data_IF_616325621143
#
_entry.id   IF_616325621143
#
_cell.length_a   1.000
_cell.length_b   1.000
_cell.length_c   1.000
_cell.angle_alpha   90.00
_cell.angle_beta   90.00
_cell.angle_gamma   90.00
#
_symmetry.space_group_name_H-M   'P 1'
#
loop_
_entity.id
_entity.type
_entity.pdbx_description
1 polymer ?
#
# COMPACT_ATOMS: atom_id res chain seq x y z
N UNK A 1 -22.16 -2.09 16.83
CA UNK A 1 -21.33 -1.76 18.10
C UNK A 1 -20.64 -0.23 17.40
N UNK A 2 -19.69 -0.26 16.24
CA UNK A 2 -19.41 0.82 15.94
C UNK A 2 -20.44 1.79 15.63
N UNK A 3 -21.04 1.48 14.45
CA UNK A 3 -22.18 2.80 14.73
C UNK A 3 -23.17 2.88 15.50
N UNK A 4 -23.11 1.79 16.47
CA UNK A 4 -24.11 2.28 17.77
C UNK A 4 -23.78 3.60 18.24
N UNK A 5 -22.08 3.76 18.64
CA UNK A 5 -21.45 4.23 19.61
C UNK A 5 -21.45 5.69 18.50
N UNK A 6 -21.24 5.61 17.05
CA UNK A 6 -21.55 7.00 16.36
C UNK A 6 -23.00 7.65 16.48
N UNK A 7 -23.73 6.88 16.73
CA UNK A 7 -25.27 6.94 16.90
C UNK A 7 -25.57 7.95 18.06
N UNK A 8 -24.83 6.93 19.42
CA UNK A 8 -24.47 7.70 20.76
C UNK A 8 -24.12 9.01 20.73
N UNK A 9 -23.03 8.78 20.09
CA UNK A 9 -22.40 10.20 19.57
C UNK A 9 -23.14 11.55 18.97
N UNK A 10 -24.13 11.50 18.61
CA UNK A 10 -24.60 12.17 17.43
C UNK A 10 -23.77 12.17 16.03
N UNK A 11 -23.30 11.43 15.79
CA UNK A 11 -22.77 10.90 14.29
C UNK A 11 -23.65 10.77 13.18
N UNK A 12 -24.49 11.63 12.39
CA UNK A 12 -25.14 11.37 11.11
C UNK A 12 -24.68 10.50 10.58
N UNK A 13 -23.45 10.94 9.65
CA UNK A 13 -23.46 9.33 8.72
C UNK A 13 -21.92 9.18 8.77
N UNK A 14 -21.52 8.27 8.33
CA UNK A 14 -19.90 7.75 7.74
C UNK A 14 -19.97 6.92 6.77
N UNK A 15 -18.54 6.49 6.21
CA UNK A 15 -18.50 5.83 5.10
C UNK A 15 -17.47 4.37 5.13
N UNK A 16 -18.12 3.38 3.95
CA UNK A 16 -17.12 2.79 3.98
C UNK A 16 -17.10 1.45 2.69
N UNK A 17 -15.97 1.04 2.44
CA UNK A 17 -15.72 0.41 0.81
C UNK A 17 -17.12 -0.79 0.34
N UNK A 18 -17.03 -0.67 -1.00
CA UNK A 18 -18.09 -1.52 -1.50
C UNK A 18 -17.62 -2.98 -1.05
N UNK A 19 -16.42 -3.35 -0.99
CA UNK A 19 -16.67 -4.59 -0.29
C UNK A 19 -17.37 -5.04 0.64
N UNK A 20 -17.45 -4.07 1.53
CA UNK A 20 -17.79 -4.08 3.03
C UNK A 20 -20.05 -4.13 2.76
N UNK A 21 -20.08 -3.12 1.58
CA UNK A 21 -21.31 -3.22 1.32
C UNK A 21 -22.02 -4.67 1.07
N UNK A 22 -21.17 -5.23 -0.37
CA UNK A 22 -21.93 -6.13 -0.99
C UNK A 22 -21.54 -7.58 0.15
N UNK A 23 -21.11 -7.32 1.30
CA UNK A 23 -20.79 -8.87 2.20
C UNK A 23 -22.23 -7.87 3.05
N UNK A 24 -22.42 -7.03 3.34
CA UNK A 24 -23.61 -6.64 4.46
C UNK A 24 -24.84 -6.99 3.38
N UNK A 25 -24.89 -7.16 2.01
CA UNK A 25 -26.42 -7.45 1.60
C UNK A 25 -26.39 -8.38 0.95
N UNK A 26 -25.36 -9.52 1.00
CA UNK A 26 -25.14 -10.98 0.35
C UNK A 26 -24.89 -10.85 -0.88
N UNK A 27 -24.36 -9.53 -1.50
CA UNK A 27 -24.00 -9.42 -3.09
C UNK A 27 -22.79 -9.34 -3.18
N UNK A 28 -21.88 -9.73 -4.49
CA UNK A 28 -21.02 -9.75 -4.98
C UNK A 28 -20.69 -8.31 -5.92
N UNK A 29 -20.22 -7.49 -5.44
CA UNK A 29 -19.86 -5.78 -6.06
C UNK A 29 -18.42 -5.58 -6.60
N UNK A 30 -18.74 -6.35 -8.23
CA UNK A 30 -17.10 -6.46 -9.01
C UNK A 30 -17.18 -4.97 -9.02
N UNK A 31 -16.00 -4.50 -8.95
CA UNK A 31 -15.29 -3.12 -9.09
C UNK A 31 -15.47 -2.75 -10.68
N UNK A 32 -15.85 -2.00 -11.02
CA UNK A 32 -15.55 -1.55 -12.52
C UNK A 32 -15.73 -0.14 -12.71
N UNK A 33 -14.98 0.31 -13.40
CA UNK A 33 -15.19 2.05 -13.54
C UNK A 33 -16.59 2.03 -14.65
N UNK A 34 -17.16 3.40 -14.21
CA UNK A 34 -18.32 3.16 -15.19
C UNK A 34 -19.26 2.08 -15.58
N UNK A 35 -19.09 1.04 -15.02
CA UNK A 35 -20.04 -0.18 -15.66
C UNK A 35 -21.23 -0.10 -14.49
N UNK A 36 -22.51 -0.76 -14.65
CA UNK A 36 -22.95 -1.08 -13.72
C UNK A 36 -23.59 -2.67 -14.04
N UNK A 37 -23.16 -3.41 -13.60
CA UNK A 37 -23.34 -4.99 -13.51
C UNK A 37 -23.92 -5.82 -12.41
N UNK A 38 -25.07 -6.66 -12.77
CA UNK A 38 -25.58 -7.03 -11.65
C UNK A 38 -26.11 -6.47 -10.34
N UNK A 39 -25.92 -6.10 -9.32
CA UNK A 39 -26.34 -5.85 -8.18
C UNK A 39 -25.11 -4.64 -7.77
N UNK A 40 -24.05 -4.35 -8.70
CA UNK A 40 -23.73 -2.70 -8.53
C UNK A 40 -24.01 -1.60 -8.71
N UNK A 41 -25.40 -1.85 -9.36
CA UNK A 41 -26.16 -0.08 -8.90
C UNK A 41 -26.77 -0.22 -7.59
N UNK A 42 -26.58 -1.42 -6.39
CA UNK A 42 -26.53 -1.23 -5.54
C UNK A 42 -25.86 -0.26 -4.74
N UNK A 43 -24.50 -0.08 -4.86
CA UNK A 43 -23.75 0.75 -4.61
C UNK A 43 -23.88 2.37 -4.69
N UNK A 44 -24.65 2.98 -5.60
CA UNK A 44 -25.21 3.96 -5.94
C UNK A 44 -26.40 4.45 -4.63
N UNK A 45 -26.71 3.77 -3.76
CA UNK A 45 -27.95 4.28 -2.94
C UNK A 45 -27.18 4.65 -1.63
N UNK A 46 -27.45 5.55 -0.71
CA UNK A 46 -27.36 6.16 0.38
C UNK A 46 -27.73 5.36 1.55
N UNK A 47 -27.11 4.20 2.58
CA UNK A 47 -27.67 3.11 3.46
C UNK A 47 -28.09 3.70 4.87
N UNK A 48 -28.79 2.96 5.69
CA UNK A 48 -28.92 3.39 7.15
C UNK A 48 -28.83 2.00 7.65
N UNK A 49 -27.34 1.90 8.67
CA UNK A 49 -27.54 0.68 9.46
C UNK A 49 -28.60 1.08 10.35
N UNK A 50 -28.48 -0.12 11.48
CA UNK A 50 -29.67 -0.85 12.39
C UNK A 50 -30.76 -0.67 12.33
N UNK A 51 -31.06 -1.32 10.68
CA UNK A 51 -32.79 -1.39 9.75
C UNK A 51 -33.50 -0.11 9.58
N UNK A 52 -32.15 1.09 9.55
CA UNK A 52 -33.03 2.26 9.29
C UNK A 52 -33.05 3.34 10.48
N UNK A 53 -32.48 2.84 11.53
CA UNK A 53 -32.60 3.56 12.78
C UNK A 53 -31.22 4.27 13.08
N UNK A 54 -30.24 3.90 12.50
CA UNK A 54 -28.52 4.49 12.78
C UNK A 54 -28.75 5.34 11.41
N UNK A 55 -27.28 5.80 12.21
CA UNK A 55 -26.70 6.61 11.17
C UNK A 55 -26.35 6.58 9.85
N UNK A 56 -26.63 7.25 8.73
CA UNK A 56 -26.36 6.92 7.38
C UNK A 56 -24.89 6.32 6.83
N UNK A 57 -24.55 6.11 5.96
CA UNK A 57 -23.31 4.92 5.27
C UNK A 57 -23.51 5.59 3.50
N UNK A 58 -22.83 5.73 3.31
CA UNK A 58 -22.11 5.64 1.80
C UNK A 58 -21.03 4.90 1.81
N UNK A 59 -20.64 4.08 0.55
CA UNK A 59 -19.99 3.50 0.06
C UNK A 59 -19.17 3.68 -1.15
N UNK A 60 -17.71 3.68 -1.06
CA UNK A 60 -16.51 4.24 -2.07
C UNK A 60 -16.81 3.21 -3.41
N UNK A 61 -16.61 3.79 -4.64
CA UNK A 61 -16.44 3.62 -5.65
C UNK A 61 -15.21 3.21 -5.57
N UNK A 62 -14.91 2.12 -5.65
CA UNK A 62 -13.50 1.50 -5.15
C UNK A 62 -12.90 1.80 -6.79
N UNK A 63 -13.65 1.35 -7.47
CA UNK A 63 -12.54 1.48 -9.09
C UNK A 63 -12.58 3.02 -9.33
N UNK A 64 -13.53 3.68 -9.27
CA UNK A 64 -13.55 5.14 -9.36
C UNK A 64 -12.12 5.92 -9.07
N UNK A 65 -12.10 5.60 -7.51
CA UNK A 65 -11.30 6.23 -6.62
C UNK A 65 -9.81 5.41 -6.39
N UNK A 66 -9.88 4.33 -7.18
CA UNK A 66 -8.53 4.14 -7.67
C UNK A 66 -7.92 4.42 -8.84
N UNK A 67 -8.99 4.74 -9.91
CA UNK A 67 -8.08 5.40 -10.92
C UNK A 67 -7.77 6.82 -10.60
N UNK A 68 -7.97 7.51 -9.80
CA UNK A 68 -7.89 8.96 -9.08
C UNK A 68 -6.44 8.41 -8.53
N UNK A 69 -6.87 7.78 -7.65
CA UNK A 69 -6.02 8.01 -6.70
C UNK A 69 -4.76 7.15 -6.86
N UNK A 70 -4.68 6.16 -7.82
CA UNK A 70 -3.55 5.24 -8.32
C UNK A 70 -2.98 4.76 -9.96
N UNK A 71 -3.95 4.79 -10.64
CA UNK A 71 -4.01 4.72 -12.52
C UNK A 71 -3.60 5.54 -13.07
N UNK A 72 -3.97 6.82 -12.98
CA UNK A 72 -4.06 8.32 -14.06
C UNK A 72 -2.51 8.46 -14.06
N UNK A 73 -2.37 8.98 -12.46
CA UNK A 73 -1.20 9.13 -12.96
C UNK A 73 0.07 8.66 -13.49
N UNK A 74 -0.11 7.33 -13.36
CA UNK A 74 0.96 6.60 -13.76
C UNK A 74 1.26 6.70 -15.75
N UNK A 75 0.10 6.91 -16.28
CA UNK A 75 -0.43 6.03 -17.49
C UNK A 75 -0.82 6.99 -18.74
N UNK A 76 -1.61 8.34 -17.86
CA UNK A 76 -2.39 9.41 -18.20
C UNK A 76 -1.46 10.86 -18.66
N UNK A 77 -1.92 11.33 -19.52
CA UNK A 77 -1.94 12.94 -19.75
C UNK A 77 -3.76 13.42 -18.70
N UNK A 78 -2.78 14.30 -18.01
CA UNK A 78 -4.12 14.84 -17.32
C UNK A 78 -5.25 15.60 -17.35
N UNK A 79 -4.81 16.12 -18.40
CA UNK A 79 -6.31 16.60 -18.86
C UNK A 79 -7.20 15.51 -19.56
N UNK A 80 -6.73 14.39 -20.34
CA UNK A 80 -7.22 13.12 -20.90
C UNK A 80 -7.73 11.97 -19.77
N UNK A 81 -7.13 11.80 -18.71
CA UNK A 81 -7.44 11.50 -17.14
C UNK A 81 -8.61 11.79 -16.88
N UNK A 82 -8.85 13.30 -16.75
CA UNK A 82 -10.18 13.99 -16.54
C UNK A 82 -11.53 13.76 -16.99
N UNK A 83 -11.29 13.57 -18.06
CA UNK A 83 -11.81 13.55 -19.90
C UNK A 83 -12.64 12.01 -19.44
N UNK A 84 -11.58 11.03 -19.34
CA UNK A 84 -11.97 10.04 -18.65
C UNK A 84 -12.84 9.30 -17.46
N UNK A 85 -12.17 10.23 -16.57
CA UNK A 85 -13.20 10.23 -15.37
C UNK A 85 -14.69 10.80 -15.72
N UNK A 86 -14.67 12.22 -16.83
CA UNK A 86 -16.32 12.10 -16.47
C UNK A 86 -17.07 12.00 -17.47
N UNK A 87 -16.22 10.57 -18.31
CA UNK A 87 -16.77 9.96 -19.30
C UNK A 87 -17.54 8.52 -18.33
N UNK A 88 -17.07 8.09 -17.24
CA UNK A 88 -17.28 7.04 -16.87
C UNK A 88 -18.26 7.53 -15.70
N UNK A 89 -18.71 8.61 -15.54
CA UNK A 89 -19.91 9.16 -14.65
C UNK A 89 -21.05 9.15 -15.50
N UNK A 90 -20.59 9.41 -16.94
CA UNK A 90 -22.01 9.67 -17.71
C UNK A 90 -21.85 8.04 -18.00
N UNK A 91 -21.28 7.01 -17.97
CA UNK A 91 -21.65 5.87 -18.44
C UNK A 91 -22.48 5.01 -17.13
N UNK A 92 -22.45 5.57 -15.84
CA UNK A 92 -22.68 5.17 -14.49
C UNK A 92 -24.52 5.46 -14.92
N UNK A 93 -24.82 7.08 -15.49
CA UNK A 93 -25.98 7.60 -15.25
C UNK A 93 -26.80 6.96 -17.05
N UNK A 94 -25.86 6.48 -17.67
CA UNK A 94 -26.53 6.02 -19.15
C UNK A 94 -26.56 4.68 -19.24
N UNK A 95 -26.46 3.66 -17.91
CA UNK A 95 -26.58 2.31 -17.46
C UNK A 95 -27.20 2.30 -15.99
N UNK A 96 -27.80 3.83 -15.60
CA UNK A 96 -28.60 3.50 -14.42
C UNK A 96 -29.88 3.06 -14.18
N UNK A 97 -30.40 2.08 -13.61
CA UNK A 97 -31.71 1.10 -13.78
C UNK A 97 -32.58 1.48 -12.47
N UNK A 98 -31.64 2.64 -11.64
CA UNK A 98 -32.26 2.42 -10.15
C UNK A 98 -33.66 3.45 -10.27
N UNK A 99 -34.37 3.83 -8.87
CA UNK A 99 -35.11 4.72 -8.79
C UNK A 99 -34.47 5.82 -7.72
N UNK A 100 -34.39 7.18 -8.82
CA UNK A 100 -33.69 8.80 -8.59
C UNK A 100 -32.48 8.59 -8.94
N UNK A 101 -31.54 9.59 -8.91
CA UNK A 101 -30.59 9.60 -9.21
C UNK A 101 -29.87 9.46 -8.46
N UNK A 102 -28.64 8.14 -9.25
CA UNK A 102 -27.70 7.78 -8.69
C UNK A 102 -26.65 8.61 -7.50
N UNK A 103 -25.79 8.29 -6.20
CA UNK A 103 -24.73 8.83 -5.78
C UNK A 103 -23.49 8.14 -5.87
N UNK A 104 -23.04 8.69 -7.06
CA UNK A 104 -20.98 8.39 -6.73
C UNK A 104 -20.70 8.70 -5.55
N UNK A 105 -20.24 7.87 -5.13
CA UNK A 105 -18.93 8.46 -3.83
C UNK A 105 -17.65 8.09 -4.19
N UNK A 106 -16.50 8.99 -4.28
CA UNK A 106 -15.67 8.36 -4.47
C UNK A 106 -14.66 9.20 -3.02
N UNK A 107 -13.77 8.13 -2.46
CA UNK A 107 -12.99 8.51 -1.24
C UNK A 107 -11.87 7.88 -1.76
N UNK A 108 -10.93 8.66 -1.80
CA UNK A 108 -9.50 8.44 -1.94
C UNK A 108 -8.47 9.80 -0.56
N UNK A 109 -7.47 8.85 -0.60
CA UNK A 109 -6.65 9.73 0.05
C UNK A 109 -6.16 10.92 -0.04
N UNK A 110 -6.11 11.91 0.51
CA UNK A 110 -5.55 13.10 0.47
C UNK A 110 -4.42 13.81 0.00
N UNK A 111 -3.01 12.85 0.40
CA UNK A 111 -1.53 12.91 0.20
C UNK A 111 -1.37 12.12 -0.76
N UNK A 112 -2.14 11.01 -1.05
CA UNK A 112 -1.01 9.76 -1.89
C UNK A 112 -0.85 9.84 -3.12
N UNK A 113 -2.02 11.09 -4.09
CA UNK A 113 -1.94 10.46 -5.29
C UNK A 113 -1.23 11.66 -5.96
N UNK A 114 -1.49 12.72 -5.23
CA UNK A 114 -0.93 14.15 -5.98
C UNK A 114 0.67 14.62 -6.31
N UNK A 115 1.65 13.80 -5.51
CA UNK A 115 3.15 14.11 -5.47
C UNK A 115 3.14 12.99 -6.56
N UNK A 116 2.74 12.08 -7.10
CA UNK A 116 2.93 11.37 -8.52
C UNK A 116 2.39 12.28 -9.67
N UNK A 117 1.60 12.90 -9.52
CA UNK A 117 0.86 13.83 -10.95
C UNK A 117 1.95 14.96 -11.01
N UNK A 118 1.82 15.22 -12.26
CA UNK A 118 2.61 16.80 -12.76
C UNK A 118 2.10 17.86 -12.13
N UNK A 119 2.70 18.40 -11.52
CA UNK A 119 2.66 19.66 -10.88
C UNK A 119 1.39 19.52 -9.84
N UNK A 120 1.82 18.51 -8.87
CA UNK A 120 0.99 18.34 -7.79
C UNK A 120 -0.57 17.57 -8.17
N UNK A 121 -0.95 17.65 -9.10
CA UNK A 121 -2.22 17.18 -9.94
C UNK A 121 -2.50 18.56 -9.91
N UNK A 122 -2.22 19.77 -10.29
CA UNK A 122 -2.98 21.02 -10.32
C UNK A 122 -3.92 20.97 -11.84
N UNK A 123 -3.13 20.20 -13.20
CA UNK A 123 -3.91 20.16 -14.32
C UNK A 123 -4.77 19.55 -14.48
N UNK A 124 -4.97 17.98 -14.17
CA UNK A 124 -5.70 17.34 -13.63
C UNK A 124 -6.99 18.02 -12.84
N UNK A 125 -6.66 18.37 -11.69
CA UNK A 125 -8.19 19.00 -10.88
C UNK A 125 -8.43 19.91 -11.14
N UNK A 126 -7.89 20.77 -11.65
CA UNK A 126 -8.52 21.84 -12.55
C UNK A 126 -9.52 21.53 -13.88
N UNK A 127 -9.05 20.75 -14.43
CA UNK A 127 -10.09 20.10 -15.73
C UNK A 127 -11.02 19.19 -14.89
N UNK A 128 -10.97 18.59 -14.57
CA UNK A 128 -11.85 17.89 -13.53
C UNK A 128 -13.09 18.68 -12.89
N UNK A 129 -12.59 19.58 -12.29
CA UNK A 129 -13.11 20.30 -11.34
C UNK A 129 -14.31 21.37 -12.34
N UNK A 130 -13.60 21.90 -13.40
CA UNK A 130 -14.70 22.72 -14.57
C UNK A 130 -15.25 22.00 -15.26
N UNK A 131 -14.90 20.78 -15.81
CA UNK A 131 -15.28 19.84 -16.14
C UNK A 131 -16.95 19.57 -15.27
N UNK A 132 -16.78 19.19 -13.95
CA UNK A 132 -17.86 18.72 -13.38
C UNK A 132 -18.97 19.93 -12.86
N UNK A 133 -18.22 21.57 -13.15
CA UNK A 133 -19.37 22.54 -13.26
C UNK A 133 -19.90 22.81 -14.07
N UNK A 134 -19.36 22.78 -15.44
CA UNK A 134 -19.39 23.07 -16.62
C UNK A 134 -21.07 21.62 -16.90
N UNK A 135 -20.74 20.66 -16.57
CA UNK A 135 -21.72 19.34 -17.12
C UNK A 135 -22.92 19.39 -16.25
N UNK A 136 -24.09 19.98 -17.04
CA UNK A 136 -25.33 20.28 -16.37
C UNK A 136 -26.07 19.00 -16.01
N UNK A 137 -25.67 17.63 -16.19
CA UNK A 137 -26.34 16.45 -15.74
C UNK A 137 -25.63 15.75 -14.89
N UNK A 138 -24.96 16.41 -14.19
CA UNK A 138 -23.77 16.06 -13.15
C UNK A 138 -23.86 17.04 -11.99
N UNK A 139 -24.48 16.76 -10.53
CA UNK A 139 -24.63 17.65 -9.52
C UNK A 139 -23.15 17.30 -8.41
N UNK A 140 -22.17 18.14 -8.07
CA UNK A 140 -21.45 18.08 -7.07
C UNK A 140 -22.15 18.67 -5.45
N UNK A 141 -22.13 18.05 -4.88
CA UNK A 141 -22.71 17.78 -3.35
C UNK A 141 -22.11 17.33 -2.47
N UNK A 142 -22.29 17.97 -1.27
CA UNK A 142 -21.80 17.69 0.41
C UNK A 142 -22.35 16.08 0.27
N UNK A 143 -21.62 15.73 0.95
CA UNK A 143 -21.97 13.84 1.23
C UNK A 143 -23.71 14.21 2.54
N UNK A 144 -23.58 15.17 2.97
CA UNK A 144 -24.74 15.45 3.76
C UNK A 144 -25.92 15.68 2.99
N UNK A 145 -26.01 16.44 1.94
CA UNK A 145 -26.73 17.05 0.93
C UNK A 145 -26.84 15.68 0.08
N UNK A 146 -26.18 15.00 -0.48
CA UNK A 146 -26.53 13.74 -1.54
C UNK A 146 -27.57 12.89 -0.65
N UNK A 147 -26.84 12.54 0.65
CA UNK A 147 -28.28 12.07 1.62
C UNK A 147 -29.48 12.52 1.60
N UNK A 148 -29.30 13.52 2.21
CA UNK A 148 -30.28 14.32 2.08
C UNK A 148 -31.60 14.15 1.25
N UNK A 149 -31.13 14.26 0.06
CA UNK A 149 -31.85 15.00 -1.34
C UNK A 149 -32.75 13.25 -1.80
N UNK A 150 -31.98 11.77 -1.09
CA UNK A 150 -32.34 10.27 -1.86
C UNK A 150 -33.04 9.70 0.00
N UNK A 151 -33.81 8.61 -0.91
CA UNK A 151 -34.27 7.65 -0.45
C UNK A 151 -33.06 6.79 -0.10
N UNK A 152 -32.53 6.42 1.97
CA UNK A 152 -31.64 5.53 2.43
C UNK A 152 -32.30 4.17 2.43
N UNK A 153 -31.66 3.14 1.63
CA UNK A 153 -32.04 1.69 1.93
C UNK A 153 -31.30 1.28 2.95
N UNK A 154 -32.44 0.22 4.09
CA UNK A 154 -31.94 -0.17 5.07
C UNK A 154 -30.97 -1.26 4.92
N UNK A 155 -29.64 -1.08 6.02
CA UNK A 155 -28.99 -2.64 6.08
C UNK A 155 -28.99 -2.86 7.71
N UNK A 156 -29.64 -3.75 8.12
CA UNK A 156 -29.99 -4.72 8.86
C UNK A 156 -28.62 -5.70 9.71
N UNK A 157 -27.60 -5.95 9.17
CA UNK A 157 -26.20 -6.15 9.47
C UNK A 157 -24.80 -5.38 9.34
N UNK A 158 -24.87 -5.21 8.89
CA UNK A 158 -23.09 -4.71 8.70
C UNK A 158 -22.12 -5.16 8.97
N UNK A 159 -21.40 -5.49 8.21
CA UNK A 159 -20.41 -6.66 7.73
C UNK A 159 -18.91 -5.27 8.53
N UNK A 160 -18.10 -6.22 9.20
CA UNK A 160 -16.44 -5.39 9.56
C UNK A 160 -15.89 -5.60 8.42
N UNK A 161 -15.10 -5.09 8.22
CA UNK A 161 -13.40 -4.48 7.45
C UNK A 161 -13.13 -3.59 7.22
N UNK A 162 -12.02 -3.52 6.28
CA UNK A 162 -11.76 -1.99 5.60
C UNK A 162 -11.67 -1.61 3.96
N UNK A 163 -11.62 -0.53 3.66
CA UNK A 163 -11.27 -0.20 2.64
C UNK A 163 -10.37 -1.20 2.05
N UNK A 164 -9.04 -1.71 2.76
CA UNK A 164 -8.02 -2.43 2.11
C UNK A 164 -8.45 -4.05 1.94
N UNK A 165 -8.71 -4.49 1.22
CA UNK A 165 -9.18 -6.09 0.32
C UNK A 165 -10.76 -5.96 1.49
N UNK A 166 -10.91 -5.54 1.68
CA UNK A 166 -12.46 -5.37 2.44
C UNK A 166 -11.93 -6.45 4.26
N UNK A 167 -10.67 -6.14 4.71
CA UNK A 167 -10.79 -7.22 5.81
C UNK A 167 -9.84 -5.98 6.89
N UNK A 168 -9.28 -6.66 7.86
CA UNK A 168 -8.26 -6.27 8.55
C UNK A 168 -6.59 -6.66 8.87
N UNK A 169 -6.38 -7.40 7.88
CA UNK A 169 -5.46 -8.16 7.66
C UNK A 169 -4.02 -7.49 7.96
N UNK A 170 -4.23 -6.23 7.06
CA UNK A 170 -3.24 -5.04 7.31
C UNK A 170 -2.91 -4.44 9.22
N UNK A 171 -3.72 -4.15 9.92
CA UNK A 171 -3.74 -4.07 11.12
C UNK A 171 -3.75 -4.73 11.85
N UNK A 172 -3.90 -6.70 12.12
CA UNK A 172 -3.83 -6.95 12.69
C UNK A 172 -4.03 -9.03 12.27
N UNK A 173 -2.94 -8.47 11.52
CA UNK A 173 -2.76 -9.98 10.60
C UNK A 173 -1.87 -10.81 10.72
N UNK A 174 -0.45 -9.84 11.01
CA UNK A 174 0.93 -10.52 11.47
C UNK A 174 0.89 -10.75 12.66
N UNK A 175 2.22 -11.46 13.40
CA UNK A 175 2.41 -11.72 14.62
C UNK A 175 2.87 -10.77 15.25
N UNK A 176 3.27 -9.47 14.43
CA UNK A 176 3.93 -8.43 14.87
C UNK A 176 2.87 -7.17 15.22
N UNK A 177 1.96 -7.17 14.33
CA UNK A 177 0.55 -6.53 14.89
C UNK A 177 0.12 -6.98 16.18
N UNK A 178 -0.31 -8.47 15.79
CA UNK A 178 -0.90 -8.57 17.13
C UNK A 178 -0.13 -8.76 18.64
N UNK A 179 1.17 -8.56 18.22
CA UNK A 179 2.02 -8.44 19.41
C UNK A 179 2.02 -6.84 19.99
N UNK A 180 1.93 -5.43 18.48
CA UNK A 180 1.28 -4.47 19.54
C UNK A 180 0.39 -4.55 19.72
N UNK A 181 -0.48 -5.33 19.67
CA UNK A 181 -1.67 -4.91 20.19
C UNK A 181 -2.38 -5.32 21.45
N UNK A 182 -1.63 -6.39 21.96
CA UNK A 182 -1.69 -6.82 23.29
C UNK A 182 -0.76 -6.00 23.79
N UNK A 183 0.42 -5.36 23.66
CA UNK A 183 0.64 -4.54 24.84
C UNK A 183 0.10 -3.30 24.84
N UNK A 184 -0.58 -2.75 24.20
CA UNK A 184 -1.51 -1.77 24.17
C UNK A 184 -2.56 -2.01 25.01
N UNK A 185 -3.01 -3.53 24.75
CA UNK A 185 -4.03 -4.08 25.74
C UNK A 185 -3.90 -3.79 27.18
N UNK A 186 -2.68 -4.32 27.66
CA UNK A 186 -2.03 -4.57 29.04
C UNK A 186 -1.53 -3.39 29.69
N UNK A 187 -1.33 -2.57 28.64
CA UNK A 187 -0.90 -0.97 29.31
C UNK A 187 -2.39 -0.49 29.77
N UNK A 188 -3.35 -0.43 28.64
CA UNK A 188 -4.31 0.32 28.39
C UNK A 188 -5.22 -0.32 30.25
N UNK A 189 -5.14 -1.57 30.08
CA UNK A 189 -5.63 -2.75 30.87
C UNK A 189 -4.92 -2.13 32.93
N UNK A 190 -3.33 -1.67 32.55
CA UNK A 190 -2.63 -1.18 33.82
C UNK A 190 -3.53 0.00 34.47
N UNK A 191 -3.85 1.02 33.87
CA UNK A 191 -3.74 1.97 33.30
C UNK A 191 -5.74 2.60 33.78
N UNK A 192 -6.49 1.58 33.69
CA UNK A 192 -7.47 1.36 34.18
C UNK A 192 -7.86 1.07 35.33
N UNK A 193 -6.39 0.20 35.73
CA UNK A 193 -6.80 -0.15 37.09
C UNK A 193 -6.43 0.95 38.12
N UNK A 194 -5.22 1.84 37.21
CA UNK A 194 -4.65 2.17 38.43
C UNK A 194 -5.57 3.80 38.47
N UNK A 195 -6.14 3.99 37.36
CA UNK A 195 -7.41 5.05 37.63
C UNK A 195 -8.55 4.75 38.65
N UNK A 196 -8.77 3.57 38.60
CA UNK A 196 -10.30 3.09 39.45
C UNK A 196 -9.32 2.93 40.88
N UNK A 197 -8.36 2.80 41.20
CA UNK A 197 -7.77 2.84 42.85
C UNK A 197 -7.33 3.69 43.59
N UNK A 198 -7.17 4.56 42.40
CA UNK A 198 -7.51 6.27 43.12
C UNK A 198 -5.68 6.23 43.09
N UNK A 199 -5.41 7.83 43.64
CA UNK A 199 -4.16 8.28 44.46
C UNK A 199 -3.13 8.46 43.21
N UNK A 200 -3.54 9.09 42.02
CA UNK A 200 -2.96 9.27 40.93
C UNK A 200 -3.65 10.92 40.29
N UNK A 201 -3.18 11.49 40.25
CA UNK A 201 -3.93 12.93 40.31
C UNK A 201 -4.39 12.90 38.44
N UNK A 202 -5.56 13.84 38.55
CA UNK A 202 -6.33 13.59 37.00
C UNK A 202 -5.46 14.10 35.59
N UNK A 203 -4.37 15.10 36.03
CA UNK A 203 -3.49 15.46 35.32
C UNK A 203 -2.40 14.70 34.64
N UNK A 204 -2.23 13.66 35.64
CA UNK A 204 -0.66 12.63 35.30
C UNK A 204 -1.84 11.14 34.57
N UNK A 205 -2.74 10.72 34.91
CA UNK A 205 -4.21 9.94 34.28
C UNK A 205 -4.19 10.20 32.92
N UNK A 206 -4.88 11.70 32.43
CA UNK A 206 -4.54 12.38 31.23
C UNK A 206 -3.61 12.17 30.31
N UNK A 207 -2.49 12.59 30.80
CA UNK A 207 -1.57 12.35 29.78
C UNK A 207 -0.87 10.69 29.97
N UNK A 208 -1.29 9.74 30.66
CA UNK A 208 -0.84 8.30 30.16
C UNK A 208 -2.36 7.68 29.24
N UNK A 209 -3.55 8.52 29.11
CA UNK A 209 -4.46 8.74 28.26
C UNK A 209 -3.79 8.77 27.05
N UNK A 210 -3.23 9.68 27.21
CA UNK A 210 -3.02 10.19 25.73
C UNK A 210 -1.52 9.64 24.98
N UNK A 211 -0.86 8.84 25.78
CA UNK A 211 0.20 8.43 25.34
C UNK A 211 -0.60 6.94 25.18
N UNK A 212 -2.09 6.25 25.76
CA UNK A 212 -1.82 5.04 24.94
C UNK A 212 -2.95 5.55 23.63
N UNK A 213 -3.82 6.54 23.79
CA UNK A 213 -4.12 7.11 22.48
C UNK A 213 -3.18 7.15 21.10
N UNK A 214 -2.11 7.73 21.55
CA UNK A 214 -0.82 7.90 20.39
C UNK A 214 -0.79 6.33 20.24
N UNK A 215 -0.19 5.46 20.95
CA UNK A 215 -0.26 4.08 20.40
C UNK A 215 -1.57 3.27 20.04
N UNK A 216 -2.40 3.61 20.17
CA UNK A 216 -3.48 3.26 19.56
C UNK A 216 -3.61 3.42 18.01
N UNK A 217 -2.73 4.83 17.36
CA UNK A 217 -2.72 4.95 16.13
C UNK A 217 -2.46 3.50 15.01
N UNK A 218 -3.29 3.80 14.10
CA UNK A 218 -3.03 2.25 13.28
C UNK A 218 -1.82 2.72 12.50
N UNK A 219 -1.14 3.77 12.02
CA UNK A 219 0.11 3.93 11.55
C UNK A 219 1.32 3.19 11.84
N UNK A 220 1.24 2.85 13.10
CA UNK A 220 2.34 1.88 13.87
C UNK A 220 2.00 0.32 13.34
N UNK A 221 0.71 -0.10 12.99
CA UNK A 221 0.46 -1.43 12.60
C UNK A 221 0.61 -1.19 10.97
N UNK A 222 0.81 0.09 10.50
CA UNK A 222 1.01 -0.26 8.51
C UNK A 222 2.10 -0.87 8.65
N UNK A 223 3.46 -0.49 9.21
CA UNK A 223 4.59 -0.36 9.51
C UNK A 223 5.08 -1.51 9.91
N UNK A 224 4.42 -2.14 11.10
CA UNK A 224 5.03 -3.47 11.62
C UNK A 224 4.41 -5.02 10.10
N UNK A 225 5.14 -5.80 10.76
CA UNK A 225 4.87 -6.93 9.71
C UNK A 225 5.67 -6.81 8.38
N UNK A 226 5.43 -7.93 7.20
CA UNK A 226 6.03 -7.68 6.34
C UNK A 226 5.72 -6.91 4.88
N UNK A 227 4.21 -6.97 5.36
CA UNK A 227 3.54 -6.00 4.07
C UNK A 227 3.83 -5.13 3.50
N UNK A 228 4.68 -4.06 4.49
CA UNK A 228 4.97 -2.37 3.90
C UNK A 228 6.82 -2.68 5.02
N UNK A 229 7.24 -1.64 4.42
CA UNK A 229 8.79 -1.66 4.83
C UNK A 229 8.97 -0.20 4.74
N UNK A 230 10.17 -0.39 5.94
CA UNK A 230 10.79 1.11 5.82
C UNK A 230 12.55 0.65 6.24
N UNK A 231 13.08 1.49 5.71
CA UNK A 231 14.31 1.63 6.61
C UNK A 231 13.99 2.32 7.88
N UNK A 232 13.23 3.18 8.30
CA UNK A 232 13.12 3.52 9.77
C UNK A 232 12.57 2.44 10.82
N UNK A 233 11.95 1.39 10.22
CA UNK A 233 10.96 0.53 11.27
C UNK A 233 11.72 0.32 12.82
N UNK A 234 12.97 0.54 12.91
CA UNK A 234 13.26 0.41 14.12
C UNK A 234 13.37 1.61 15.07
N UNK A 235 13.16 3.01 14.10
CA UNK A 235 12.86 3.78 15.04
C UNK A 235 11.43 3.65 15.62
N UNK A 236 10.35 3.59 14.39
CA UNK A 236 8.96 3.83 14.82
C UNK A 236 8.53 2.18 15.91
N UNK A 237 9.28 1.33 16.04
CA UNK A 237 9.51 0.19 16.82
C UNK A 237 9.60 0.72 18.41
N UNK A 238 10.88 1.43 18.13
CA UNK A 238 11.27 2.12 19.85
C UNK A 238 10.16 3.47 20.00
N UNK A 239 9.79 3.96 18.96
CA UNK A 239 8.81 5.36 19.32
C UNK A 239 7.48 4.62 20.02
N UNK A 240 6.87 3.56 19.10
CA UNK A 240 5.82 2.56 20.03
C UNK A 240 5.90 2.45 21.00
N UNK A 241 7.01 1.56 21.72
CA UNK A 241 7.20 0.77 22.86
C UNK A 241 7.58 1.95 23.65
N UNK A 242 8.17 3.28 23.41
CA UNK A 242 8.36 4.56 24.24
C UNK A 242 7.58 4.97 24.77
N UNK A 243 6.25 4.96 23.99
CA UNK A 243 4.85 5.48 24.60
C UNK A 243 4.34 4.50 25.73
N UNK A 244 4.25 3.30 25.48
CA UNK A 244 3.98 2.33 26.24
C UNK A 244 4.48 2.51 27.69
N UNK A 245 5.68 2.23 27.59
CA UNK A 245 6.70 2.16 28.61
C UNK A 245 6.03 3.65 29.23
N UNK A 246 6.27 4.94 28.68
CA UNK A 246 5.64 5.74 29.37
C UNK A 246 4.31 5.97 30.24
N UNK A 247 3.66 5.48 29.42
CA UNK A 247 2.33 4.84 30.75
C UNK A 247 2.70 4.27 31.73
N UNK A 248 3.60 3.44 32.06
CA UNK A 248 3.97 2.96 33.64
C UNK A 248 4.63 4.03 34.36
N UNK A 249 5.58 4.70 33.63
CA UNK A 249 6.52 5.47 34.49
C UNK A 249 5.39 6.47 34.78
N UNK A 250 4.02 7.12 34.35
CA UNK A 250 3.50 8.12 35.06
C UNK A 250 2.81 7.43 35.90
N UNK A 251 2.29 6.25 35.43
CA UNK A 251 1.81 5.50 37.18
C UNK A 251 2.79 5.04 37.95
N UNK A 252 4.18 5.47 38.09
CA UNK A 252 5.11 5.47 39.26
C UNK A 252 5.27 3.69 39.54
N UNK A 253 5.07 2.91 37.99
CA UNK A 253 4.99 1.67 37.98
C UNK A 253 6.25 1.16 37.02
N UNK A 254 6.74 0.21 37.13
CA UNK A 254 7.82 -0.17 36.45
C UNK A 254 7.35 -0.94 35.23
N UNK A 255 7.94 -0.61 33.46
CA UNK A 255 7.21 -1.43 32.60
C UNK A 255 7.59 -2.55 32.44
N UNK A 256 7.00 -3.58 31.94
CA UNK A 256 7.23 -5.02 31.84
C UNK A 256 8.20 -5.74 30.95
N UNK A 257 9.29 -6.07 31.12
CA UNK A 257 10.46 -6.27 30.45
C UNK A 257 10.26 -6.57 28.46
N UNK A 258 8.58 -6.68 28.42
CA UNK A 258 8.31 -7.05 26.75
C UNK A 258 8.59 -5.56 26.23
N UNK A 259 8.52 -4.48 26.41
CA UNK A 259 8.30 -3.46 26.28
C UNK A 259 9.61 -2.97 25.71
N UNK A 260 10.90 -3.74 26.58
CA UNK A 260 11.93 -3.39 26.34
C UNK A 260 12.52 -3.84 24.56
N UNK A 261 12.14 -5.23 24.31
CA UNK A 261 12.09 -5.54 23.00
C UNK A 261 11.47 -5.54 22.25
N UNK A 262 12.29 -5.47 20.93
CA UNK A 262 11.50 -4.78 19.40
C UNK A 262 10.58 -5.75 19.37
N UNK A 263 9.53 -5.20 18.88
CA UNK A 263 8.62 -6.11 18.19
C UNK A 263 8.65 -6.50 16.83
N UNK A 264 9.34 -5.61 15.84
CA UNK A 264 9.87 -5.80 14.44
C UNK A 264 11.42 -6.56 15.34
N UNK A 265 11.64 -7.43 14.22
CA UNK A 265 12.77 -7.83 14.33
C UNK A 265 13.61 -6.87 13.13
N UNK A 266 14.98 -6.69 13.34
CA UNK A 266 15.86 -6.38 12.38
C UNK A 266 15.65 -7.42 11.52
N UNK A 267 15.39 -6.94 9.98
CA UNK A 267 15.04 -7.22 8.82
C UNK A 267 16.85 -7.46 8.64
N UNK A 268 17.64 -8.90 8.31
CA UNK A 268 18.62 -9.31 8.48
C UNK A 268 19.17 -8.53 6.65
N UNK A 269 19.21 -7.50 6.85
CA UNK A 269 20.06 -7.04 5.39
C UNK A 269 21.64 -8.23 5.33
N UNK A 270 21.11 -9.33 4.81
CA UNK A 270 22.21 -9.66 4.77
C UNK A 270 23.77 -9.60 4.50
N UNK A 271 24.54 -9.11 5.38
CA UNK A 271 25.56 -8.46 5.28
C UNK A 271 26.41 -8.96 3.94
N UNK A 272 26.19 -7.88 3.03
CA UNK A 272 27.14 -7.84 1.41
C UNK A 272 28.65 -8.93 1.64
N UNK A 273 29.02 -9.84 1.86
CA UNK A 273 29.82 -10.84 1.84
C UNK A 273 30.39 -10.24 0.51
N UNK A 274 31.31 -9.08 0.69
CA UNK A 274 32.29 -8.56 -0.29
C UNK A 274 33.13 -9.63 -0.91
N UNK A 275 33.79 -10.71 0.02
CA UNK A 275 34.69 -11.99 -0.19
C UNK A 275 33.53 -13.05 -1.22
N UNK A 276 33.42 -12.68 -2.31
CA UNK A 276 33.11 -13.81 -3.07
C UNK A 276 34.03 -14.27 -4.41
N UNK A 277 35.14 -14.79 -4.02
CA UNK A 277 36.22 -15.48 -5.14
C UNK A 277 35.70 -16.62 -5.90
N UNK A 278 35.08 -16.31 -6.79
CA UNK A 278 34.98 -17.97 -7.61
C UNK A 278 36.23 -18.73 -7.83
N UNK A 279 36.39 -19.66 -7.46
CA UNK A 279 37.50 -20.93 -7.71
C UNK A 279 37.81 -21.56 -9.12
N UNK A 280 35.82 -21.20 -9.86
CA UNK A 280 35.78 -21.82 -10.85
C UNK A 280 35.20 -21.11 -11.88
N UNK A 281 35.39 -19.65 -12.16
CA UNK A 281 34.71 -18.50 -12.81
C UNK A 281 33.65 -19.34 -13.32
N UNK A 282 32.13 -19.21 -13.74
CA UNK A 282 31.08 -19.22 -13.73
C UNK A 282 31.26 -19.03 -16.01
N UNK A 283 30.25 -20.30 -16.52
CA UNK A 283 30.34 -19.55 -17.87
C UNK A 283 29.09 -18.75 -18.08
N UNK A 284 29.04 -18.00 -19.02
CA UNK A 284 28.57 -17.30 -19.73
C UNK A 284 27.54 -17.62 -20.81
N UNK A 285 26.97 -18.63 -20.57
CA UNK A 285 26.81 -19.26 -21.48
C UNK A 285 24.56 -19.01 -21.45
N UNK A 286 24.50 -18.78 -20.36
CA UNK A 286 23.07 -18.54 -20.13
C UNK A 286 22.25 -19.87 -19.44
N UNK A 287 23.31 -20.98 -19.30
CA UNK A 287 22.89 -21.73 -18.71
C UNK A 287 23.04 -22.11 -17.12
N UNK A 288 22.96 -22.93 -16.22
CA UNK A 288 23.44 -23.41 -14.71
C UNK A 288 23.81 -24.47 -15.27
N UNK A 289 25.39 -24.85 -15.77
CA UNK A 289 26.12 -25.99 -16.59
C UNK A 289 26.05 -26.95 -15.20
N UNK A 290 26.08 -26.64 -14.33
CA UNK A 290 26.45 -27.33 -12.97
C UNK A 290 25.71 -26.63 -11.75
N UNK A 291 25.61 -27.86 -10.78
CA UNK A 291 25.14 -26.72 -8.89
C UNK A 291 25.92 -26.16 -8.75
N UNK A 292 27.18 -25.93 -8.79
CA UNK A 292 28.44 -25.62 -7.75
C UNK A 292 28.69 -23.87 -9.13
N UNK A 293 28.26 -23.92 -9.64
CA UNK A 293 28.54 -22.26 -10.65
C UNK A 293 28.44 -21.45 -10.25
N UNK A 294 27.19 -21.15 -9.35
CA UNK A 294 26.83 -19.90 -8.96
C UNK A 294 27.02 -20.10 -7.51
N UNK A 295 27.28 -21.61 -6.54
CA UNK A 295 27.46 -21.35 -5.81
C UNK A 295 28.12 -20.79 -4.72
N UNK A 296 29.26 -20.53 -5.41
CA UNK A 296 30.29 -18.83 -4.59
C UNK A 296 29.76 -17.62 -4.40
N UNK A 297 28.65 -17.12 -5.40
CA UNK A 297 27.89 -15.50 -5.96
C UNK A 297 27.20 -15.57 -4.51
N UNK A 298 27.35 -14.48 -4.51
CA UNK A 298 26.16 -13.77 -3.50
C UNK A 298 25.05 -13.66 -3.83
N UNK A 299 24.19 -13.70 -3.34
CA UNK A 299 22.62 -14.04 -3.65
C UNK A 299 22.10 -12.70 -2.91
N UNK A 300 21.22 -11.62 -3.22
CA UNK A 300 20.63 -10.39 -3.27
C UNK A 300 19.45 -10.82 -3.59
N UNK A 301 18.28 -10.77 -2.57
CA UNK A 301 16.51 -10.91 -3.19
C UNK A 301 16.79 -9.75 -2.98
N UNK A 302 15.71 -8.94 -4.45
CA UNK A 302 14.96 -7.91 -4.21
C UNK A 302 13.91 -7.72 -3.16
N UNK A 303 14.44 -7.19 -2.23
CA UNK A 303 13.12 -7.48 -1.05
C UNK A 303 12.16 -6.20 -2.13
N UNK A 304 10.77 -6.18 -2.41
CA UNK A 304 9.84 -5.28 -2.31
C UNK A 304 9.90 -4.57 -1.79
N UNK A 305 10.85 -3.75 -1.99
CA UNK A 305 10.80 -2.04 -1.34
C UNK A 305 9.13 -1.59 -1.89
N UNK A 306 8.34 -2.12 -1.10
CA UNK A 306 6.60 -1.17 -0.79
C UNK A 306 7.36 0.21 -0.26
N UNK A 307 7.03 1.18 -0.71
CA UNK A 307 6.64 2.45 -0.03
C UNK A 307 5.41 2.82 0.70
N UNK A 308 4.88 3.82 1.49
CA UNK A 308 3.62 3.95 2.21
C UNK A 308 2.35 3.86 1.59
N UNK A 309 2.54 3.30 0.15
CA UNK A 309 1.09 2.76 -0.74
C UNK A 309 1.80 2.16 -1.95
N UNK A 310 2.32 0.95 -2.07
CA UNK A 310 2.74 0.21 -3.21
C UNK A 310 2.12 -0.55 -3.16
N UNK A 311 1.24 -0.95 -4.01
CA UNK A 311 0.67 -1.95 -4.58
C UNK A 311 1.99 -3.03 -4.78
N UNK A 312 2.33 -3.87 -4.38
CA UNK A 312 4.37 -4.67 -4.57
C UNK A 312 4.09 -4.96 -6.02
N UNK A 313 4.45 -4.48 -6.92
CA UNK A 313 4.17 -4.78 -8.30
C UNK A 313 5.74 -5.12 -8.18
N UNK A 314 5.80 -6.90 -7.69
CA UNK A 314 6.71 -7.33 -8.04
C UNK A 314 7.21 -6.98 -9.53
N UNK A 315 9.17 -6.76 -8.93
CA UNK A 315 9.93 -6.02 -9.92
C UNK A 315 9.82 -7.01 -11.32
N UNK A 316 9.19 -8.49 -11.09
CA UNK A 316 9.83 -9.33 -12.07
C UNK A 316 11.13 -10.06 -11.89
N UNK A 317 12.02 -9.43 -11.00
CA UNK A 317 13.52 -10.07 -10.85
C UNK A 317 12.92 -10.69 -9.58
N UNK A 318 13.28 -12.07 -9.61
CA UNK A 318 13.61 -12.95 -8.36
C UNK A 318 14.64 -12.78 -7.54
N UNK A 319 15.72 -12.96 -7.92
CA UNK A 319 17.30 -13.21 -7.40
C UNK A 319 18.06 -12.33 -8.12
N UNK A 320 18.82 -11.85 -7.73
CA UNK A 320 20.53 -11.56 -8.32
C UNK A 320 22.09 -12.56 -7.85
N UNK A 321 22.50 -13.14 -8.42
CA UNK A 321 23.62 -13.25 -8.19
C UNK A 321 24.86 -12.75 -8.33
N UNK A 322 25.58 -12.57 -7.76
CA UNK A 322 26.44 -11.68 -7.88
C UNK A 322 28.58 -11.99 -7.30
N UNK A 323 29.43 -11.77 -7.79
CA UNK A 323 30.69 -12.03 -7.32
C UNK A 323 31.85 -11.88 -8.31
N UNK A 324 32.92 -12.11 -7.82
CA UNK A 324 34.30 -11.89 -8.79
C UNK A 324 35.49 -13.23 -8.58
N UNK A 325 36.49 -12.61 -9.88
CA UNK A 325 37.65 -13.13 -9.69
C UNK A 325 38.79 -12.35 -9.52
N UNK A 326 39.58 -12.76 -9.92
CA UNK A 326 41.19 -11.35 -9.77
C UNK A 326 40.86 -10.64 -11.28
N UNK A 327 40.39 -10.77 -12.18
CA UNK A 327 40.33 -10.65 -13.79
C UNK A 327 38.24 -10.13 -14.17
N UNK A 328 37.45 -10.58 -13.50
CA UNK A 328 36.19 -10.57 -13.85
C UNK A 328 34.89 -10.14 -12.78
N UNK A 329 34.08 -9.48 -12.74
CA UNK A 329 32.68 -9.76 -12.74
C UNK A 329 31.88 -10.59 -13.19
N UNK A 330 31.23 -11.12 -11.90
CA UNK A 330 30.20 -11.95 -12.96
C UNK A 330 28.46 -11.69 -12.07
N UNK A 331 27.45 -11.44 -13.04
CA UNK A 331 26.43 -10.95 -12.24
C UNK A 331 25.72 -12.13 -13.39
N UNK A 332 24.47 -12.49 -12.13
CA UNK A 332 23.05 -13.16 -12.98
C UNK A 332 21.84 -12.77 -12.36
N UNK A 333 20.86 -12.79 -13.32
CA UNK A 333 20.09 -11.88 -12.57
C UNK A 333 18.79 -12.64 -13.35
N UNK A 334 17.91 -13.52 -12.26
CA UNK A 334 16.40 -15.11 -12.18
C UNK A 334 15.63 -13.74 -12.57
N UNK A 335 14.57 -13.88 -13.14
CA UNK A 335 13.51 -13.66 -13.70
C UNK A 335 12.08 -14.32 -13.18
N UNK A 336 10.80 -13.37 -13.22
CA UNK A 336 9.76 -14.49 -13.49
C UNK A 336 9.42 -14.50 -14.66
N UNK A 337 8.84 -16.01 -15.07
CA UNK A 337 8.69 -16.82 -16.01
C UNK A 337 7.96 -15.41 -16.87
N UNK A 338 8.62 -14.99 -18.46
CA UNK A 338 6.96 -14.21 -19.12
C UNK A 338 7.10 -12.65 -18.72
N UNK A 339 8.08 -12.25 -18.06
CA UNK A 339 8.88 -10.74 -17.97
C UNK A 339 8.62 -10.00 -19.41
N UNK A 340 9.40 -10.56 -19.66
CA UNK A 340 9.49 -9.92 -21.15
C UNK A 340 8.45 -9.98 -22.26
N UNK A 341 7.11 -10.55 -21.71
CA UNK A 341 5.80 -10.67 -22.13
C UNK A 341 4.45 -9.57 -21.64
N UNK A 342 5.20 -8.59 -20.44
CA UNK A 342 4.63 -7.76 -19.72
C UNK A 342 4.19 -6.50 -20.57
N UNK A 343 3.26 -5.93 -20.73
CA UNK A 343 2.69 -4.56 -21.35
C UNK A 343 3.50 -3.74 -20.57
N UNK A 344 4.44 -3.13 -21.28
CA UNK A 344 5.69 -1.73 -20.44
C UNK A 344 6.61 -1.89 -20.91
N UNK A 345 7.70 -0.81 -21.12
CA UNK A 345 8.94 -0.94 -21.16
C UNK A 345 9.89 -1.58 -19.47
N UNK A 346 9.75 -3.33 -20.30
CA UNK A 346 10.33 -3.86 -19.22
C UNK A 346 12.51 -3.38 -19.59
N UNK A 347 12.57 -1.90 -19.17
CA UNK A 347 13.91 -2.34 -19.49
C UNK A 347 14.46 -2.22 -17.56
N UNK A 348 15.78 -2.88 -17.86
CA UNK A 348 16.63 -2.14 -16.27
C UNK A 348 17.49 -2.06 -16.47
N UNK A 349 18.76 -1.72 -15.40
CA UNK A 349 20.58 -0.70 -15.79
C UNK A 349 20.66 -1.58 -14.10
N UNK A 350 22.20 -2.17 -15.17
CA UNK A 350 23.21 -2.18 -13.71
C UNK A 350 23.94 -1.30 -13.60
N UNK A 351 24.27 -0.62 -12.56
CA UNK A 351 25.39 0.40 -12.58
C UNK A 351 26.25 -0.22 -11.57
N UNK A 352 27.36 -0.44 -12.29
CA UNK A 352 28.70 -0.81 -10.94
C UNK A 352 29.37 0.53 -11.06
N UNK A 353 29.79 1.18 -9.88
CA UNK A 353 30.43 2.37 -9.26
C UNK A 353 31.64 2.12 -8.72
N UNK A 354 32.30 0.72 -8.45
CA UNK A 354 33.23 1.04 -7.76
C UNK A 354 33.73 -0.89 -8.57
N UNK A 355 35.30 -0.97 -8.96
CA UNK A 355 36.16 -0.42 -9.36
C UNK A 355 36.32 0.18 -10.35
N UNK A 356 35.31 -0.22 -11.77
CA UNK A 356 35.36 1.45 -12.67
C UNK A 356 33.30 1.01 -12.86
N UNK A 357 33.03 2.62 -13.21
CA UNK A 357 32.32 2.94 -13.71
C UNK A 357 31.65 2.22 -14.81
N UNK A 358 30.49 1.61 -14.87
CA UNK A 358 29.89 0.44 -15.70
C UNK A 358 28.62 0.78 -15.62
N UNK A 359 28.08 0.94 -17.06
CA UNK A 359 26.41 1.09 -16.78
C UNK A 359 26.06 0.10 -18.00
N UNK A 360 25.16 -1.10 -17.38
CA UNK A 360 24.40 -1.70 -18.42
C UNK A 360 23.30 -1.58 -18.12
N UNK A 361 22.47 -1.41 -20.21
CA UNK A 361 21.22 -1.45 -20.03
C UNK A 361 20.31 -2.56 -20.65
N UNK A 362 19.55 -3.03 -19.74
CA UNK A 362 18.70 -4.34 -20.77
C UNK A 362 17.71 -3.99 -21.18
N UNK A 363 17.62 -4.39 -22.28
CA UNK A 363 16.03 -4.49 -22.95
C UNK A 363 15.20 -5.80 -23.44
N UNK A 364 14.03 -6.13 -23.20
CA UNK A 364 13.23 -7.28 -23.66
C UNK A 364 13.46 -7.19 -25.27
N UNK A 365 14.16 -8.62 -25.41
CA UNK A 365 14.33 -9.67 -27.04
C UNK A 365 13.27 -11.03 -26.44
N UNK A 366 12.91 -10.78 -27.87
CA UNK A 366 12.03 -12.42 -28.42
C UNK A 366 12.03 -13.50 -27.27
N UNK A 367 12.96 -13.81 -26.51
CA UNK A 367 12.94 -15.19 -25.50
C UNK A 367 14.05 -14.26 -24.35
N UNK A 368 14.15 -13.40 -23.99
CA UNK A 368 14.91 -12.83 -23.11
C UNK A 368 15.82 -11.63 -22.75
N UNK A 369 16.91 -11.23 -22.52
CA UNK A 369 16.93 -10.00 -22.19
C UNK A 369 18.59 -9.62 -23.24
N UNK A 370 18.52 -8.56 -23.85
CA UNK A 370 19.89 -7.86 -24.51
C UNK A 370 19.96 -7.17 -23.49
N UNK A 371 21.75 -6.83 -23.04
CA UNK A 371 22.41 -6.24 -22.74
C UNK A 371 23.29 -5.09 -23.58
N UNK A 372 23.15 -3.90 -22.98
CA UNK A 372 23.62 -3.05 -23.90
C UNK A 372 25.38 -1.79 -23.04
N UNK A 373 26.17 -1.85 -23.17
CA UNK A 373 27.02 -1.17 -22.40
C UNK A 373 26.30 0.90 -23.07
N UNK A 374 26.10 1.61 -21.92
CA UNK A 374 25.18 3.47 -22.20
C UNK A 374 26.73 3.86 -21.53
N UNK A 375 27.34 4.64 -22.56
CA UNK A 375 28.30 5.35 -22.44
C UNK A 375 29.80 4.87 -21.97
N UNK A 376 30.96 5.25 -22.72
CA UNK A 376 32.28 5.17 -22.05
C UNK A 376 32.72 6.45 -21.13
N UNK A 377 33.12 5.68 -19.90
CA UNK A 377 33.73 6.80 -19.13
C UNK A 377 35.55 6.79 -19.59
N UNK A 378 35.45 8.05 -20.05
CA UNK A 378 37.05 8.52 -20.83
C UNK A 378 38.39 7.40 -20.48
N UNK A 379 38.49 7.01 -18.91
CA UNK A 379 39.55 6.16 -18.54
C UNK A 379 39.24 4.42 -18.81
N UNK A 380 38.43 4.26 -19.65
CA UNK A 380 38.65 2.31 -19.39
C UNK A 380 39.17 1.81 -20.87
N UNK A 381 40.21 1.67 -20.60
CA UNK A 381 41.12 0.56 -21.70
C UNK A 381 40.65 -0.48 -20.94
N UNK A 382 40.33 -1.73 -21.96
CA UNK A 382 40.11 -3.02 -21.86
C UNK A 382 38.78 -3.22 -20.31
N UNK A 383 37.80 -3.10 -21.08
CA UNK A 383 36.56 -4.14 -20.55
C UNK A 383 35.90 -4.95 -21.14
N UNK A 384 36.12 -5.82 -21.32
CA UNK A 384 35.60 -6.78 -22.41
C UNK A 384 34.50 -7.28 -21.49
N UNK A 385 33.47 -6.73 -22.43
CA UNK A 385 31.39 -7.85 -21.77
C UNK A 385 31.46 -8.69 -22.32
N UNK A 386 31.41 -9.88 -21.78
CA UNK A 386 30.27 -11.49 -22.40
C UNK A 386 28.99 -11.23 -21.66
N UNK A 387 28.37 -11.52 -22.83
CA UNK A 387 27.17 -11.77 -21.78
C UNK A 387 26.27 -12.78 -23.05
N UNK A 388 24.75 -13.80 -22.54
CA UNK A 388 23.99 -14.59 -23.09
C UNK A 388 22.64 -14.82 -22.64
N UNK A 389 21.96 -14.83 -23.28
CA UNK A 389 20.64 -15.08 -22.84
C UNK A 389 20.33 -15.82 -22.03
N UNK A 390 19.90 -16.14 -21.19
CA UNK A 390 19.20 -17.46 -20.27
C UNK A 390 18.27 -18.08 -20.85
N UNK A 391 18.53 -19.12 -21.72
CA UNK A 391 17.11 -20.46 -21.96
C UNK A 391 16.61 -20.64 -20.87
N UNK A 392 15.84 -21.07 -20.06
CA UNK A 392 15.48 -22.14 -19.56
C UNK A 392 14.66 -23.24 -19.94
#
# INVERSE_FOLDING_TARGET
AVADLMQDLGIEWFASDEAILGRSIGSVLSPSPGKIKGDRYRLYYPYRVNSGKGPAMVFRDHALSDLVGFDYHQHWEPRAAAKDFIAQLHSIRDHWEGEGVPLVTVILDGENCWEYYPNDGEEFLNTLYAALEEDPTIESVTVSEGIASRKCESIDRLSAGSWINGNFHIWIGEEADRKGWFLVEEARKTLVQAQTGGGIDKATLQKAWEEIYIAEGSDWYWWFGDTHSTEQIGHFDRMFRQHLIHVYELLGMRAPGELLLPIEKPKKQAAIRLESEFPSPPQIDGKESHYYEWKSAIEFEPAGQSGAMKSAEQSGVQRIYYGGDQENFYLRVDTEPGLTKREGENTWEVSVTNPASLRLRFSPEKDGYQAAKTEESKDANSSQAKWSNIER
#
